data_IF_291276397332
#
_entry.id   IF_291276397332
#
_cell.length_a   1.000
_cell.length_b   1.000
_cell.length_c   1.000
_cell.angle_alpha   90.00
_cell.angle_beta   90.00
_cell.angle_gamma   90.00
#
_symmetry.space_group_name_H-M   'P 1'
#
loop_
_entity.id
_entity.type
_entity.pdbx_description
1 polymer ?
#
# COMPACT_ATOMS: atom_id res chain seq x y z
N UNK A 1 -30.15 -19.45 -17.33
CA UNK A 1 -30.03 -19.27 -15.75
C UNK A 1 -30.55 -18.29 -15.48
N UNK A 2 -31.35 -18.53 -14.18
CA UNK A 2 -32.32 -16.91 -14.13
C UNK A 2 -31.36 -16.18 -12.89
N UNK A 3 -30.94 -14.98 -13.50
CA UNK A 3 -30.40 -13.72 -12.00
C UNK A 3 -30.78 -14.00 -10.58
N UNK A 4 -31.30 -14.71 -10.34
CA UNK A 4 -31.32 -15.12 -8.51
C UNK A 4 -30.16 -16.24 -8.91
N UNK A 5 -30.49 -17.69 -9.14
CA UNK A 5 -29.77 -18.72 -9.40
C UNK A 5 -28.29 -17.86 -9.59
N UNK A 6 -28.33 -16.94 -10.93
CA UNK A 6 -26.43 -16.89 -10.78
C UNK A 6 -26.17 -15.72 -9.49
N UNK A 7 -26.94 -15.34 -9.17
CA UNK A 7 -26.48 -14.06 -7.57
C UNK A 7 -26.13 -15.23 -6.58
N UNK A 8 -27.23 -15.87 -6.27
CA UNK A 8 -26.59 -17.57 -5.25
C UNK A 8 -25.38 -17.81 -5.65
N UNK A 9 -25.14 -18.75 -6.65
CA UNK A 9 -24.09 -19.15 -7.01
C UNK A 9 -22.64 -17.77 -6.82
N UNK A 10 -23.05 -16.92 -7.32
CA UNK A 10 -21.96 -15.81 -7.67
C UNK A 10 -21.27 -15.62 -5.71
N UNK A 11 -22.86 -15.32 -4.63
CA UNK A 11 -22.48 -15.26 -3.25
C UNK A 11 -21.63 -16.46 -2.76
N UNK A 12 -21.98 -17.78 -2.95
CA UNK A 12 -21.63 -18.65 -2.51
C UNK A 12 -20.00 -18.98 -3.08
N UNK A 13 -19.90 -18.63 -3.98
CA UNK A 13 -18.15 -18.62 -4.61
C UNK A 13 -17.28 -18.14 -3.82
N UNK A 14 -18.15 -16.83 -3.63
CA UNK A 14 -16.83 -15.48 -3.12
C UNK A 14 -17.16 -15.51 -1.95
N UNK A 15 -17.78 -16.18 -1.01
CA UNK A 15 -17.56 -16.77 0.27
C UNK A 15 -16.61 -17.86 0.39
N UNK A 16 -16.91 -18.71 -0.23
CA UNK A 16 -15.68 -19.95 -0.31
C UNK A 16 -14.49 -19.85 -0.52
N UNK A 17 -14.33 -18.93 -1.63
CA UNK A 17 -13.07 -18.23 -2.15
C UNK A 17 -12.58 -17.74 -0.97
N UNK A 18 -13.37 -16.63 -0.37
CA UNK A 18 -12.51 -15.85 0.92
C UNK A 18 -12.52 -16.89 1.84
N UNK A 19 -13.26 -17.98 2.35
CA UNK A 19 -13.42 -18.49 3.40
C UNK A 19 -12.29 -19.34 3.29
N UNK A 20 -11.89 -19.86 1.61
CA UNK A 20 -10.32 -20.75 1.82
C UNK A 20 -9.01 -19.88 1.92
N UNK A 21 -9.31 -18.80 1.14
CA UNK A 21 -8.05 -17.73 1.20
C UNK A 21 -7.38 -17.60 2.18
N UNK A 22 -8.70 -16.53 3.60
CA UNK A 22 -8.41 -16.76 5.27
C UNK A 22 -7.57 -17.45 5.80
N UNK A 23 -7.35 -18.14 6.11
CA UNK A 23 -6.84 -19.52 6.83
C UNK A 23 -5.00 -19.62 6.24
N UNK A 24 -4.88 -19.83 4.76
CA UNK A 24 -3.22 -19.57 4.37
C UNK A 24 -2.61 -18.57 4.93
N UNK A 25 -3.60 -17.40 4.23
CA UNK A 25 -2.97 -15.97 4.07
C UNK A 25 -3.03 -15.50 6.11
N UNK A 26 -4.04 -15.71 6.33
CA UNK A 26 -3.91 -15.41 8.11
C UNK A 26 -2.86 -15.96 8.43
N UNK A 27 -2.41 -17.24 8.58
CA UNK A 27 -1.32 -18.20 9.48
C UNK A 27 -0.36 -17.29 8.58
N UNK A 28 0.05 -17.53 7.62
CA UNK A 28 1.16 -16.67 7.20
C UNK A 28 1.63 -15.01 7.49
N UNK A 29 0.65 -14.39 7.60
CA UNK A 29 0.69 -13.04 8.22
C UNK A 29 1.25 -13.34 9.99
N UNK A 30 0.35 -14.30 10.69
CA UNK A 30 1.03 -14.16 11.82
C UNK A 30 2.26 -14.71 12.45
N UNK A 31 2.60 -15.44 11.18
CA UNK A 31 4.06 -16.31 11.31
C UNK A 31 5.36 -14.98 10.46
N UNK A 32 4.79 -14.58 9.40
CA UNK A 32 5.84 -12.82 9.40
C UNK A 32 6.01 -12.09 10.22
N UNK A 33 5.11 -11.87 10.79
CA UNK A 33 4.71 -11.01 12.59
C UNK A 33 5.38 -11.22 13.83
N UNK A 34 5.45 -12.56 13.92
CA UNK A 34 5.86 -13.69 14.78
C UNK A 34 7.17 -14.16 15.05
N UNK A 35 7.60 -14.26 13.80
CA UNK A 35 9.08 -14.95 13.32
C UNK A 35 10.03 -14.14 13.82
N UNK A 36 10.79 -14.75 14.45
CA UNK A 36 12.70 -14.06 15.02
C UNK A 36 13.69 -14.01 14.23
N UNK A 37 13.30 -15.26 12.59
CA UNK A 37 14.00 -15.57 11.63
C UNK A 37 13.70 -14.91 10.25
N UNK A 38 14.83 -13.83 10.19
CA UNK A 38 15.44 -13.29 8.95
C UNK A 38 15.86 -13.98 8.31
N UNK A 39 15.33 -13.82 6.45
CA UNK A 39 15.97 -14.31 5.25
C UNK A 39 17.31 -13.69 4.90
N UNK A 40 18.05 -13.98 4.38
CA UNK A 40 19.42 -13.57 3.76
C UNK A 40 19.60 -12.49 3.04
N UNK A 41 18.25 -12.30 2.37
CA UNK A 41 17.93 -11.31 1.49
C UNK A 41 17.15 -10.22 2.13
N UNK A 42 16.68 -10.30 3.30
CA UNK A 42 15.80 -9.52 4.10
C UNK A 42 17.03 -8.58 5.26
N UNK A 43 18.22 -9.32 5.30
CA UNK A 43 19.41 -8.97 6.08
C UNK A 43 19.89 -8.06 4.88
N UNK A 44 20.03 -8.71 3.91
CA UNK A 44 20.83 -7.80 2.89
C UNK A 44 19.56 -6.39 2.95
N UNK A 45 18.30 -5.94 2.98
CA UNK A 45 17.18 -4.56 2.81
C UNK A 45 17.97 -4.27 3.88
N UNK A 46 17.98 -4.90 4.73
CA UNK A 46 18.01 -3.98 6.44
C UNK A 46 19.35 -3.24 6.57
N UNK A 47 20.00 -4.16 5.86
CA UNK A 47 21.22 -3.12 5.81
C UNK A 47 21.40 -2.32 4.69
N UNK A 48 21.41 -2.51 3.43
CA UNK A 48 21.00 -1.12 2.68
C UNK A 48 20.23 -0.13 3.06
N UNK A 49 19.11 0.08 3.96
CA UNK A 49 17.86 0.98 4.42
C UNK A 49 18.48 1.69 5.47
N UNK A 50 19.51 0.78 6.54
CA UNK A 50 19.67 1.16 7.52
C UNK A 50 18.84 1.05 8.62
N UNK A 51 17.96 -0.36 8.58
CA UNK A 51 17.25 -0.64 9.61
C UNK A 51 17.86 -1.28 10.14
N UNK A 52 17.56 -1.87 11.77
CA UNK A 52 18.20 -3.09 12.42
C UNK A 52 16.57 -3.84 12.73
N UNK A 53 16.54 -4.94 12.35
CA UNK A 53 14.93 -5.74 12.97
C UNK A 53 15.22 -5.92 14.39
N UNK A 54 16.26 -6.00 15.20
CA UNK A 54 15.94 -6.56 16.51
C UNK A 54 15.82 -5.27 17.29
N UNK A 55 15.28 -3.88 16.61
CA UNK A 55 15.03 -2.84 17.91
C UNK A 55 13.64 -2.73 17.94
N UNK A 56 12.90 -2.74 19.30
CA UNK A 56 11.67 -2.89 19.58
C UNK A 56 11.43 -1.00 19.43
N UNK A 57 10.09 -0.74 18.86
CA UNK A 57 9.50 0.60 18.87
C UNK A 57 8.60 0.79 19.78
N UNK A 58 8.87 2.13 20.75
CA UNK A 58 7.53 2.25 21.63
C UNK A 58 6.94 2.94 20.64
N UNK A 59 5.11 2.88 21.08
CA UNK A 59 4.46 3.43 20.32
C UNK A 59 4.34 4.92 19.90
N UNK A 60 5.15 6.22 20.53
CA UNK A 60 5.57 6.94 19.66
C UNK A 60 6.24 7.41 18.75
N UNK A 61 6.99 6.72 18.96
CA UNK A 61 8.35 6.03 17.71
C UNK A 61 7.43 6.16 16.56
N UNK A 62 6.64 4.62 16.56
CA UNK A 62 6.23 4.24 15.59
C UNK A 62 5.07 5.47 14.94
N UNK A 63 4.49 5.87 15.82
CA UNK A 63 3.37 7.24 15.34
C UNK A 63 4.60 8.09 14.56
N UNK A 64 5.49 8.24 15.10
CA UNK A 64 5.98 9.44 14.11
C UNK A 64 6.27 8.70 13.15
N UNK A 65 6.90 7.52 12.52
CA UNK A 65 7.49 6.86 12.04
C UNK A 65 6.36 6.87 10.67
N UNK A 66 5.04 6.60 11.18
CA UNK A 66 4.45 6.47 10.40
C UNK A 66 3.98 7.65 9.67
N UNK A 67 3.86 8.47 10.62
CA UNK A 67 3.61 9.74 10.20
C UNK A 67 4.50 10.86 9.12
N UNK A 68 6.12 10.63 9.32
CA UNK A 68 6.76 11.01 8.50
C UNK A 68 7.12 10.46 7.89
N UNK A 69 6.58 8.91 6.98
CA UNK A 69 6.49 7.99 6.15
C UNK A 69 5.69 8.52 5.27
N UNK A 70 4.22 8.87 5.76
CA UNK A 70 3.41 9.32 4.95
C UNK A 70 3.35 11.03 4.43
N UNK A 71 3.27 11.94 5.40
CA UNK A 71 3.70 12.98 4.84
C UNK A 71 5.25 13.10 3.32
N UNK A 72 6.17 12.15 3.35
CA UNK A 72 7.80 11.84 2.64
C UNK A 72 6.50 11.35 1.49
N UNK A 73 5.36 10.90 1.60
CA UNK A 73 4.88 10.20 0.46
C UNK A 73 3.86 10.65 0.10
N UNK A 74 3.23 11.86 0.32
CA UNK A 74 2.11 12.79 -0.14
C UNK A 74 3.24 13.85 -0.84
N UNK A 75 4.25 14.26 -0.13
CA UNK A 75 5.13 15.23 -1.02
C UNK A 75 5.54 14.05 -2.58
N UNK A 76 6.04 13.15 -2.03
CA UNK A 76 6.86 12.55 -3.11
C UNK A 76 5.79 12.44 -4.28
N UNK A 77 4.47 12.15 -4.46
CA UNK A 77 3.53 11.91 -4.96
C UNK A 77 2.87 13.27 -5.57
N UNK A 78 2.71 14.37 -4.78
CA UNK A 78 2.33 15.81 -5.12
C UNK A 78 3.80 15.73 -6.39
N UNK A 79 4.54 15.78 -6.26
CA UNK A 79 5.81 16.45 -7.29
C UNK A 79 5.46 15.20 -8.10
N UNK A 80 5.71 13.84 -8.18
CA UNK A 80 5.65 13.13 -9.10
C UNK A 80 4.42 13.84 -10.02
N UNK A 81 3.27 13.74 -9.51
CA UNK A 81 2.48 14.38 -10.68
C UNK A 81 2.65 15.36 -11.00
N UNK A 82 3.29 16.58 -10.37
CA UNK A 82 3.60 18.34 -11.04
C UNK A 82 4.91 18.31 -11.93
N UNK A 83 5.67 17.36 -11.89
CA UNK A 83 6.70 16.87 -12.48
C UNK A 83 6.32 15.78 -14.14
N UNK A 84 5.06 15.46 -13.83
CA UNK A 84 4.66 14.18 -14.89
C UNK A 84 5.13 14.76 -16.12
N UNK A 85 4.06 15.93 -16.57
CA UNK A 85 4.81 16.26 -18.31
C UNK A 85 6.50 16.06 -18.51
N UNK A 86 7.20 16.25 -17.67
CA UNK A 86 8.87 16.42 -17.78
C UNK A 86 9.33 15.04 -17.60
N UNK A 87 9.02 14.07 -16.61
CA UNK A 87 9.15 13.00 -16.68
C UNK A 87 9.38 11.63 -17.82
N UNK A 88 10.07 10.81 -17.71
CA UNK A 88 10.36 9.81 -18.57
C UNK A 88 8.78 8.89 -18.62
N UNK A 89 8.56 8.45 -20.03
CA UNK A 89 6.92 7.80 -20.08
C UNK A 89 5.73 8.57 -19.91
N UNK A 90 5.82 10.14 -19.76
CA UNK A 90 4.27 11.02 -20.01
C UNK A 90 3.66 10.85 -21.06
N UNK A 91 4.17 10.20 -22.17
CA UNK A 91 3.39 9.99 -23.37
C UNK A 91 3.16 11.29 -24.19
N UNK A 92 3.32 12.84 -23.47
CA UNK A 92 2.76 13.79 -24.52
C UNK A 92 1.63 14.43 -23.18
N UNK A 93 1.55 13.77 -22.21
CA UNK A 93 1.01 14.18 -20.88
C UNK A 93 1.16 15.68 -20.29
N UNK A 94 0.46 16.95 -20.33
CA UNK A 94 0.77 18.01 -19.11
C UNK A 94 0.82 17.50 -17.76
N UNK A 95 1.65 18.38 -16.58
CA UNK A 95 1.50 18.18 -15.48
C UNK A 95 0.42 18.34 -15.22
N UNK A 96 0.19 17.29 -13.95
CA UNK A 96 -1.29 17.45 -13.23
C UNK A 96 -1.39 18.97 -12.30
N UNK A 97 -2.42 19.83 -12.12
CA UNK A 97 -2.82 21.02 -11.98
C UNK A 97 -2.46 20.94 -10.19
N UNK A 98 -1.97 21.96 -9.34
CA UNK A 98 -1.51 21.60 -7.78
C UNK A 98 -2.78 21.07 -6.96
N UNK A 99 -4.01 21.99 -7.32
CA UNK A 99 -4.99 21.32 -6.48
C UNK A 99 -5.19 19.77 -6.75
N UNK A 100 -5.31 19.26 -8.06
CA UNK A 100 -5.50 18.00 -8.43
C UNK A 100 -4.42 17.00 -7.51
N UNK A 101 -3.32 17.31 -7.63
CA UNK A 101 -1.69 16.52 -7.24
C UNK A 101 -2.03 16.58 -6.06
N UNK A 102 -2.16 17.70 -5.27
CA UNK A 102 -2.14 17.82 -3.76
C UNK A 102 -3.74 16.74 -3.43
N UNK A 103 -4.90 16.83 -4.15
CA UNK A 103 -6.27 16.10 -3.64
C UNK A 103 -5.58 14.63 -4.13
N UNK A 104 -5.01 14.18 -5.26
CA UNK A 104 -4.68 12.62 -5.67
C UNK A 104 -3.35 12.24 -4.65
N UNK A 105 -2.53 12.52 -4.01
CA UNK A 105 -1.55 12.57 -3.31
C UNK A 105 -1.86 12.07 -1.66
N UNK A 106 -2.54 12.72 -1.33
CA UNK A 106 -3.24 13.22 0.02
C UNK A 106 -4.28 11.63 -0.04
N UNK A 107 -5.43 11.38 -1.35
CA UNK A 107 -5.85 10.45 -1.02
C UNK A 107 -5.34 9.04 -1.45
N UNK A 108 -4.32 9.17 -2.06
CA UNK A 108 -3.56 7.19 -2.00
C UNK A 108 -2.92 7.33 -0.86
N UNK A 109 -2.47 8.24 -0.17
CA UNK A 109 -1.65 7.61 0.69
C UNK A 109 -2.03 7.51 2.10
N UNK A 110 -3.85 8.21 2.25
CA UNK A 110 -4.84 7.87 3.15
C UNK A 110 -5.02 6.68 2.95
N UNK A 111 -4.97 5.91 1.95
CA UNK A 111 -5.35 4.51 1.45
C UNK A 111 -6.76 5.03 0.83
N UNK A 112 -7.95 6.23 0.89
CA UNK A 112 -8.93 6.38 -0.12
C UNK A 112 -9.34 5.64 -1.27
N UNK A 113 -8.40 6.60 -2.85
CA UNK A 113 -8.39 6.41 -3.36
C UNK A 113 -9.85 6.81 -4.09
N UNK A 114 -10.28 8.33 -3.39
CA UNK A 114 -10.82 8.94 -4.55
C UNK A 114 -10.31 9.44 -5.40
N UNK A 115 -11.12 9.68 -6.63
CA UNK A 115 -10.80 9.99 -8.44
C UNK A 115 -11.78 11.03 -8.66
N UNK A 116 -11.08 12.33 -8.66
CA UNK A 116 -12.17 13.31 -8.98
C UNK A 116 -11.26 14.12 -10.29
N UNK A 117 -9.67 13.34 -10.72
CA UNK A 117 -9.61 13.53 -12.44
C UNK A 117 -10.04 13.32 -13.44
#
# INVERSE_FOLDING_TARGET
MSPVLAGVLQFLALFAALALAYRPLGDYMARVYSSDKHLRVEKWIYRAIGANPSTEMRWPAYLRGVLAFSAVSVLFLYLMQRLQGSLPGSLGFVSIPADQAFNTAASFVANTNWQSY
#
